data_IF_562602972155
#
_entry.id   IF_562602972155
#
_cell.length_a   1.000
_cell.length_b   1.000
_cell.length_c   1.000
_cell.angle_alpha   90.00
_cell.angle_beta   90.00
_cell.angle_gamma   90.00
#
_symmetry.space_group_name_H-M   'P 1'
#
loop_
_entity.id
_entity.type
_entity.pdbx_description
1 polymer ?
#
# COMPACT_ATOMS: atom_id res chain seq x y z
N UNK A 1 6.61 -16.54 13.97
CA UNK A 1 7.37 -15.74 12.15
C UNK A 1 6.55 -14.88 12.20
N UNK A 2 7.93 -13.93 11.41
CA UNK A 2 7.23 -12.42 11.20
C UNK A 2 7.21 -12.61 9.52
N UNK A 3 6.70 -11.91 9.17
CA UNK A 3 6.05 -11.74 7.30
C UNK A 3 7.15 -10.37 7.70
N UNK A 4 7.72 -9.92 6.26
CA UNK A 4 8.34 -8.70 6.03
C UNK A 4 7.92 -8.67 4.20
N UNK A 5 7.93 -7.39 4.06
CA UNK A 5 7.76 -7.02 2.71
C UNK A 5 8.77 -5.56 2.62
N UNK A 6 9.59 -5.72 1.34
CA UNK A 6 9.63 -4.62 1.03
C UNK A 6 8.94 -3.51 0.11
N UNK A 7 8.93 -2.33 0.92
CA UNK A 7 7.75 -1.27 0.50
C UNK A 7 8.48 -0.93 -1.53
N UNK A 8 9.17 -0.98 -1.47
CA UNK A 8 10.39 -0.49 -2.97
C UNK A 8 10.03 -1.93 -3.71
N UNK A 9 10.56 -3.01 -3.37
CA UNK A 9 10.65 -4.05 -4.70
C UNK A 9 10.03 -4.78 -4.18
N UNK A 10 9.13 -4.91 -3.27
CA UNK A 10 8.06 -6.04 -3.06
C UNK A 10 8.98 -7.44 -2.54
N UNK A 11 10.08 -7.13 -2.32
CA UNK A 11 10.67 -8.79 -2.06
C UNK A 11 10.60 -9.13 -0.73
N UNK A 12 10.01 -10.17 -0.60
CA UNK A 12 9.19 -11.42 1.18
C UNK A 12 10.73 -11.68 1.04
N UNK A 13 10.30 -11.29 2.73
CA UNK A 13 11.02 -12.23 3.90
C UNK A 13 10.44 -12.72 4.72
N UNK A 14 10.74 -13.96 5.60
CA UNK A 14 10.29 -14.44 6.87
C UNK A 14 11.34 -14.70 8.15
N UNK A 15 11.03 -14.13 9.01
CA UNK A 15 11.83 -14.93 10.05
C UNK A 15 11.44 -15.42 10.59
N UNK A 16 12.14 -16.79 10.36
CA UNK A 16 11.34 -18.27 10.47
C UNK A 16 11.58 -17.93 12.65
N UNK A 17 12.97 -17.76 12.57
CA UNK A 17 13.32 -17.59 13.86
C UNK A 17 12.86 -16.53 15.05
N UNK A 18 12.63 -15.51 14.42
CA UNK A 18 11.59 -14.58 15.17
C UNK A 18 12.20 -14.64 16.94
N UNK A 19 12.99 -15.51 17.54
CA UNK A 19 13.42 -15.39 18.76
C UNK A 19 14.07 -14.17 18.84
N UNK A 20 15.28 -14.25 17.67
CA UNK A 20 16.47 -13.40 18.10
C UNK A 20 15.51 -11.99 17.73
N UNK A 21 14.56 -11.63 18.05
CA UNK A 21 14.13 -10.45 17.69
C UNK A 21 14.32 -9.05 17.83
N UNK A 22 15.55 -9.29 18.65
CA UNK A 22 15.86 -7.87 19.57
C UNK A 22 16.64 -7.25 18.75
N UNK A 23 17.19 -8.28 18.01
CA UNK A 23 18.71 -7.26 17.32
C UNK A 23 18.41 -7.77 15.68
N UNK A 24 17.65 -8.91 15.55
CA UNK A 24 17.75 -9.65 14.21
C UNK A 24 16.64 -8.81 13.47
N UNK A 25 15.39 -8.12 13.89
CA UNK A 25 14.78 -7.30 12.50
C UNK A 25 15.37 -7.03 11.50
N UNK A 26 15.00 -7.22 10.19
CA UNK A 26 15.90 -6.88 9.09
C UNK A 26 15.75 -5.00 8.98
N UNK A 27 17.14 -4.70 8.96
CA UNK A 27 17.17 -2.91 8.59
C UNK A 27 16.72 -2.78 7.67
N UNK A 28 17.16 -3.59 6.66
CA UNK A 28 16.52 -3.08 5.21
C UNK A 28 16.36 -4.62 3.77
N UNK A 29 16.24 -4.00 2.83
CA UNK A 29 15.80 -4.91 2.37
C UNK A 29 17.57 -5.42 1.37
N UNK A 30 17.75 -6.61 1.73
CA UNK A 30 18.75 -7.18 0.87
C UNK A 30 18.91 -7.46 -0.97
N UNK A 31 17.28 -7.38 -1.28
CA UNK A 31 17.38 -7.47 -2.70
C UNK A 31 17.61 -6.03 -3.36
N UNK A 32 16.99 -4.88 -3.11
CA UNK A 32 17.43 -3.41 -3.65
C UNK A 32 17.62 -2.96 -2.76
N UNK A 33 17.97 -2.81 -1.30
CA UNK A 33 18.69 -2.13 -0.88
C UNK A 33 18.09 -0.90 -0.12
N UNK A 34 16.60 -0.74 -0.26
CA UNK A 34 15.67 0.04 -0.35
C UNK A 34 15.56 0.11 1.59
N UNK A 35 15.57 1.09 2.49
CA UNK A 35 16.41 1.58 3.95
C UNK A 35 15.47 0.34 5.09
N UNK A 36 13.88 -0.11 4.90
CA UNK A 36 13.35 -1.00 6.00
C UNK A 36 12.54 -1.78 4.98
N UNK A 37 12.23 -2.50 6.25
CA UNK A 37 10.98 -3.69 5.22
C UNK A 37 9.57 -3.36 6.49
N UNK A 38 8.79 -3.57 5.86
CA UNK A 38 7.42 -3.52 6.65
C UNK A 38 7.24 -5.01 7.12
N UNK A 39 6.56 -5.17 8.48
CA UNK A 39 6.22 -5.75 9.04
C UNK A 39 4.85 -6.61 8.95
N UNK A 40 4.77 -7.83 8.49
CA UNK A 40 3.16 -7.83 8.02
C UNK A 40 2.79 -9.04 9.32
N UNK A 41 1.36 -8.90 9.55
CA UNK A 41 1.11 -9.94 10.63
C UNK A 41 0.84 -11.72 9.71
N UNK A 42 0.69 -10.91 8.51
CA UNK A 42 0.36 -12.88 7.63
C UNK A 42 0.93 -12.69 6.53
N UNK A 43 1.17 -13.60 5.84
CA UNK A 43 1.88 -13.52 4.71
C UNK A 43 1.16 -13.47 3.48
N UNK A 44 1.02 -12.14 2.92
CA UNK A 44 0.63 -11.49 2.26
C UNK A 44 1.25 -11.42 0.96
N UNK A 45 0.93 -11.65 -0.24
CA UNK A 45 1.09 -11.56 -1.51
C UNK A 45 1.06 -10.28 -2.13
N UNK A 46 1.42 -9.33 -2.94
CA UNK A 46 0.87 -8.21 -3.43
C UNK A 46 0.35 -8.87 -4.89
N UNK A 47 -0.94 -8.07 -5.43
CA UNK A 47 -1.32 -8.42 -6.39
C UNK A 47 -0.47 -8.38 -7.76
N UNK A 48 -0.30 -8.62 -8.80
CA UNK A 48 0.18 -8.55 -10.28
C UNK A 48 -0.29 -6.86 -10.18
N UNK A 49 0.98 -6.61 -10.50
CA UNK A 49 0.95 -4.81 -11.11
C UNK A 49 0.95 -4.12 -10.07
N UNK A 50 0.96 -4.35 -8.57
CA UNK A 50 0.52 -3.98 -7.62
C UNK A 50 1.76 -2.63 -7.67
N UNK A 51 1.31 -1.61 -6.74
CA UNK A 51 2.51 -0.36 -6.05
C UNK A 51 2.40 -0.35 -4.61
N UNK A 52 3.50 -0.44 -4.12
CA UNK A 52 2.90 -0.03 -2.85
C UNK A 52 4.06 1.45 -2.65
N UNK A 53 3.01 2.15 -1.32
CA UNK A 53 3.45 3.06 -0.46
C UNK A 53 3.48 3.49 0.73
N UNK A 54 4.37 3.48 1.57
CA UNK A 54 4.37 3.23 2.85
C UNK A 54 4.21 4.83 3.26
N UNK A 55 3.46 4.60 4.41
CA UNK A 55 3.15 6.10 5.06
C UNK A 55 3.17 6.43 6.71
N UNK A 56 3.51 7.36 7.17
CA UNK A 56 3.58 7.33 8.46
C UNK A 56 2.80 7.18 8.96
N UNK A 57 2.19 7.61 10.66
CA UNK A 57 1.03 7.32 11.41
C UNK A 57 0.31 8.46 11.02
N UNK A 58 0.46 9.58 10.00
CA UNK A 58 -0.58 10.66 9.83
C UNK A 58 -1.08 10.71 8.32
N UNK A 59 -0.56 9.25 7.83
CA UNK A 59 -0.67 9.10 6.48
C UNK A 59 -0.24 9.69 5.14
N UNK A 60 1.29 10.34 5.89
CA UNK A 60 2.15 11.02 5.06
C UNK A 60 3.04 10.19 4.23
N UNK A 61 3.01 10.42 3.01
CA UNK A 61 3.89 9.40 2.25
C UNK A 61 5.65 9.09 2.31
N UNK A 62 6.19 8.05 2.98
CA UNK A 62 7.34 8.15 3.00
C UNK A 62 8.32 7.17 1.84
N UNK A 63 7.39 6.32 1.20
CA UNK A 63 8.20 6.23 -0.21
C UNK A 63 6.97 5.83 -1.03
N UNK A 64 7.11 5.55 -2.15
CA UNK A 64 6.68 5.54 -3.48
C UNK A 64 7.08 4.40 -4.21
N UNK A 65 6.93 2.55 -4.34
CA UNK A 65 7.84 1.79 -4.34
C UNK A 65 7.50 1.57 -6.00
N UNK A 66 8.03 0.84 -6.48
CA UNK A 66 8.00 0.21 -8.15
C UNK A 66 6.39 0.05 -8.50
N UNK A 67 6.42 0.16 -9.42
CA UNK A 67 4.48 -0.01 -9.84
C UNK A 67 3.78 1.22 -9.66
N UNK A 68 4.27 1.96 -8.49
CA UNK A 68 3.71 3.44 -8.43
C UNK A 68 3.61 4.12 -9.15
N UNK A 69 4.41 4.32 -10.18
CA UNK A 69 4.53 5.22 -11.12
C UNK A 69 3.76 4.99 -12.51
N UNK A 70 4.24 3.89 -12.58
CA UNK A 70 3.11 2.86 -13.80
C UNK A 70 1.55 3.25 -13.41
N UNK A 71 1.42 3.49 -12.07
CA UNK A 71 -0.11 3.29 -12.01
C UNK A 71 -0.54 4.65 -11.81
N UNK A 72 0.18 5.10 -11.71
CA UNK A 72 -0.44 6.79 -10.90
C UNK A 72 -0.24 7.38 -11.99
N UNK A 73 0.99 7.84 -12.34
CA UNK A 73 1.55 8.21 -13.61
C UNK A 73 2.14 9.70 -12.63
N UNK A 74 2.62 9.08 -10.97
CA UNK A 74 3.30 10.29 -10.24
C UNK A 74 4.46 9.90 -9.95
N UNK A 75 5.57 10.71 -10.43
CA UNK A 75 6.54 10.12 -9.88
C UNK A 75 6.96 10.27 -8.05
N UNK A 76 7.72 9.55 -7.56
CA UNK A 76 8.08 9.11 -6.06
C UNK A 76 8.16 10.52 -5.42
N UNK A 77 9.35 11.40 -6.05
CA UNK A 77 9.43 12.80 -5.42
C UNK A 77 8.11 14.17 -5.23
N UNK A 78 7.06 13.49 -5.87
CA UNK A 78 6.23 14.36 -6.46
C UNK A 78 5.26 14.06 -4.92
N UNK A 79 5.26 12.65 -5.07
CA UNK A 79 4.39 12.25 -3.64
C UNK A 79 5.04 12.28 -2.10
N UNK A 80 6.29 12.21 -2.33
CA UNK A 80 7.00 12.00 -0.47
C UNK A 80 6.47 13.15 0.33
N UNK A 81 6.06 13.00 1.64
CA UNK A 81 5.62 14.10 2.33
C UNK A 81 4.13 14.30 2.44
N UNK A 82 3.39 13.82 1.15
CA UNK A 82 2.12 14.57 1.37
C UNK A 82 1.37 13.40 1.61
N UNK A 83 -0.27 14.26 1.70
CA UNK A 83 -1.43 13.03 2.85
C UNK A 83 -1.39 11.83 1.44
N UNK A 84 -1.45 11.00 1.81
CA UNK A 84 -1.69 9.53 0.66
C UNK A 84 -3.32 9.80 0.30
N UNK A 85 -4.43 10.34 0.82
CA UNK A 85 -5.22 10.49 0.16
C UNK A 85 -5.60 11.36 -1.13
N UNK A 86 -4.48 13.05 -0.54
CA UNK A 86 -5.09 13.55 -1.69
C UNK A 86 -4.07 13.85 -2.12
N UNK A 87 -2.82 13.16 -2.24
CA UNK A 87 -2.01 13.36 -3.27
C UNK A 87 -2.05 11.93 -4.35
N UNK A 88 -3.05 11.13 -3.87
CA UNK A 88 -3.87 10.21 -5.13
C UNK A 88 -5.47 10.51 -5.84
N UNK A 89 -5.80 11.74 -4.72
CA UNK A 89 -6.89 11.75 -5.34
C UNK A 89 -7.76 10.82 -4.74
N UNK A 90 -7.63 10.15 -4.15
CA UNK A 90 -8.63 8.87 -3.58
C UNK A 90 -10.41 8.82 -2.89
N UNK A 91 -11.11 8.39 -3.70
CA UNK A 91 -12.36 8.63 -3.63
C UNK A 91 -13.22 7.05 -3.70
N UNK A 92 -14.47 7.56 -3.51
CA UNK A 92 -15.56 6.52 -3.90
C UNK A 92 -15.76 5.34 -3.06
N UNK A 93 -15.02 5.70 -1.69
CA UNK A 93 -15.04 4.88 -0.82
C UNK A 93 -15.99 4.23 -0.24
N UNK A 94 -15.92 2.87 -0.38
CA UNK A 94 -16.97 1.71 -0.14
C UNK A 94 -17.84 2.53 1.25
N UNK A 95 -19.32 2.51 1.11
CA UNK A 95 -20.20 3.27 2.09
C UNK A 95 -19.46 4.07 2.98
N UNK A 96 -18.84 5.22 2.34
CA UNK A 96 -18.26 6.57 2.97
C UNK A 96 -17.32 6.59 3.65
N UNK A 97 -16.72 5.24 3.87
CA UNK A 97 -15.77 5.32 5.10
C UNK A 97 -14.25 5.13 4.24
N UNK A 98 -13.61 6.07 4.93
CA UNK A 98 -12.20 5.90 4.45
C UNK A 98 -11.24 4.95 4.84
N UNK A 99 -10.78 4.35 4.33
CA UNK A 99 -9.71 2.77 4.71
C UNK A 99 -8.99 3.39 5.48
N UNK A 100 -8.40 4.36 4.93
CA UNK A 100 -7.02 4.78 5.49
C UNK A 100 -7.49 5.40 6.72
N UNK A 101 -8.36 5.65 7.19
CA UNK A 101 -8.95 6.13 8.94
C UNK A 101 -8.68 5.32 9.45
N UNK A 102 -9.54 3.89 9.08
CA UNK A 102 -9.71 2.42 9.72
C UNK A 102 -8.49 2.30 10.05
N UNK A 103 -7.95 1.71 9.28
CA UNK A 103 -6.31 1.25 9.48
C UNK A 103 -5.26 2.26 10.71
N UNK A 104 -5.31 3.83 10.33
CA UNK A 104 -4.69 4.79 11.61
C UNK A 104 -5.70 4.34 12.53
N UNK A 105 -6.61 4.46 12.95
CA UNK A 105 -7.21 4.71 14.25
C UNK A 105 -7.14 3.67 14.75
N UNK A 106 -7.84 2.38 14.06
CA UNK A 106 -8.62 1.04 14.78
C UNK A 106 -7.34 -0.07 14.47
N UNK A 107 -6.19 0.18 13.87
CA UNK A 107 -5.31 -1.06 13.92
C UNK A 107 -5.80 -2.04 12.86
N UNK A 108 -6.60 -1.64 11.94
CA UNK A 108 -7.61 -2.79 11.64
C UNK A 108 -7.20 -2.83 9.99
N UNK A 109 -6.68 -3.79 9.64
CA UNK A 109 -6.13 -4.10 7.96
C UNK A 109 -7.57 -3.92 7.15
N UNK A 110 -7.53 -3.27 6.35
CA UNK A 110 -8.71 -3.30 5.26
C UNK A 110 -7.67 -3.77 3.79
N UNK A 111 -8.66 -5.27 3.69
CA UNK A 111 -8.33 -5.91 2.22
C UNK A 111 -9.13 -5.53 1.41
N UNK A 112 -8.90 -5.51 -0.24
CA UNK A 112 -9.45 -5.62 -1.34
C UNK A 112 -10.96 -4.21 -1.21
N UNK A 113 -10.09 -3.22 -1.12
CA UNK A 113 -11.15 -2.10 -1.43
C UNK A 113 -11.12 -1.69 -2.23
N UNK A 114 -12.22 -1.42 -2.95
CA UNK A 114 -12.47 -1.09 -4.43
C UNK A 114 -12.70 0.68 -3.83
N UNK A 115 -11.56 1.60 -4.58
CA UNK A 115 -11.76 2.54 -4.90
C UNK A 115 -11.20 3.73 -6.03
N UNK A 116 -11.31 4.54 -5.80
CA UNK A 116 -10.75 5.32 -7.30
C UNK A 116 -9.32 6.36 -6.89
N UNK A 117 -8.83 6.47 -7.89
CA UNK A 117 -7.54 7.27 -7.95
C UNK A 117 -7.67 8.33 -8.79
N UNK A 118 -6.91 9.57 -8.91
CA UNK A 118 -6.37 10.60 -10.07
C UNK A 118 -5.24 10.42 -10.45
N UNK A 119 -5.41 9.97 -11.56
CA UNK A 119 -4.23 9.47 -12.50
C UNK A 119 -3.39 11.15 -12.82
N UNK A 120 -1.95 11.08 -13.15
CA UNK A 120 -1.54 12.27 -13.09
C UNK A 120 -2.03 13.29 -14.51
N UNK A 121 -2.43 12.31 -15.78
CA UNK A 121 -3.19 13.04 -16.37
C UNK A 121 -4.52 13.57 -16.40
N UNK A 122 -4.65 13.43 -15.23
CA UNK A 122 -6.29 14.16 -14.89
C UNK A 122 -8.02 12.84 -15.18
N UNK A 123 -7.66 11.79 -15.33
CA UNK A 123 -8.56 10.94 -15.02
C UNK A 123 -8.42 10.00 -14.15
N UNK A 124 -9.60 9.77 -13.43
CA UNK A 124 -10.19 8.77 -12.25
C UNK A 124 -9.50 7.38 -13.14
N UNK A 125 -9.28 6.79 -12.08
CA UNK A 125 -8.77 5.38 -12.55
C UNK A 125 -9.28 4.31 -11.12
N UNK A 126 -10.15 3.36 -11.50
CA UNK A 126 -10.12 2.16 -10.48
C UNK A 126 -9.54 1.41 -10.04
N UNK A 127 -8.99 1.32 -8.98
CA UNK A 127 -7.72 0.37 -8.18
C UNK A 127 -8.69 -0.40 -7.10
N UNK A 128 -7.92 -1.22 -6.31
CA UNK A 128 -8.39 -2.19 -5.56
C UNK A 128 -6.99 -1.50 -4.49
N UNK A 129 -7.59 -1.37 -3.51
CA UNK A 129 -6.45 -1.06 -2.04
C UNK A 129 -6.30 -1.89 -1.76
N UNK A 130 -5.45 -2.19 -0.49
CA UNK A 130 -5.52 -3.22 0.91
C UNK A 130 -4.07 -2.11 1.04
N UNK A 131 -4.68 -2.04 2.48
CA UNK A 131 -4.21 -1.41 3.50
C UNK A 131 -3.89 -1.93 4.85
N UNK A 132 -2.46 -2.35 5.43
CA UNK A 132 -1.91 -2.62 6.71
C UNK A 132 -1.52 -1.55 7.40
N UNK A 133 -1.62 -1.83 8.74
CA UNK A 133 -1.20 -0.68 10.06
C UNK A 133 0.32 -1.57 10.09
N UNK A 134 1.10 -0.39 10.52
CA UNK A 134 2.17 -0.46 11.15
C UNK A 134 2.17 -1.79 12.64
N UNK A 135 2.81 -2.13 12.80
CA UNK A 135 3.12 -3.03 14.66
C UNK A 135 4.06 -2.34 15.36
N UNK A 136 4.81 -1.17 14.80
CA UNK A 136 6.13 -0.44 15.78
C UNK A 136 4.96 1.09 16.37
N UNK A 137 5.93 0.92 17.09
CA UNK A 137 5.58 2.65 17.91
C UNK A 137 5.66 3.88 17.21
N UNK A 138 6.20 3.34 16.29
CA UNK A 138 6.59 5.57 15.09
C UNK A 138 4.72 5.03 14.41
N UNK A 139 3.97 3.74 14.08
CA UNK A 139 2.76 3.84 13.54
C UNK A 139 2.95 4.07 12.25
N UNK A 140 1.83 4.40 11.41
CA UNK A 140 1.65 4.15 9.99
C UNK A 140 1.16 2.81 9.11
N UNK A 141 1.56 2.87 8.13
CA UNK A 141 0.76 1.99 7.08
C UNK A 141 0.95 1.92 5.98
N UNK A 142 0.99 0.84 5.53
CA UNK A 142 1.33 0.18 4.07
C UNK A 142 0.48 0.31 2.81
N UNK A 143 0.41 0.84 2.05
CA UNK A 143 -0.67 0.83 1.26
C UNK A 143 -0.73 0.36 -0.02
N UNK A 144 -1.30 -1.13 -0.33
CA UNK A 144 -0.56 -1.68 -2.15
C UNK A 144 -1.79 -1.20 -2.67
N UNK A 145 -1.56 -0.87 -3.87
CA UNK A 145 -2.90 0.05 -5.01
C UNK A 145 -2.70 -1.47 -6.04
N UNK A 146 -3.52 -2.10 -6.90
CA UNK A 146 -3.69 -2.75 -7.98
C UNK A 146 -4.66 -1.98 -9.17
N UNK A 147 -4.46 -2.84 -10.10
CA UNK A 147 -5.59 -2.40 -11.11
C UNK A 147 -6.53 -2.99 -10.75
N UNK A 148 -7.77 -2.02 -11.21
CA UNK A 148 -8.98 -2.77 -10.40
C UNK A 148 -9.89 -3.04 -12.06
N UNK A 149 -10.28 -4.37 -12.22
CA UNK A 149 -10.83 -4.46 -13.85
C UNK A 149 -12.41 -3.88 -13.40
N UNK A 150 -12.96 -3.26 -13.70
CA UNK A 150 -14.27 -2.56 -13.49
C UNK A 150 -15.16 -3.79 -14.50
N UNK A 151 -16.35 -4.43 -14.49
CA UNK A 151 -16.67 -5.41 -15.32
C UNK A 151 -17.44 -4.02 -16.51
N UNK A 152 -17.19 -5.28 -17.04
CA UNK A 152 -18.10 -3.94 -18.29
C UNK A 152 -19.19 -4.03 -18.12
N UNK A 153 -20.42 -3.64 -17.26
CA UNK A 153 -21.54 -3.65 -17.70
C UNK A 153 -22.40 -3.74 -18.59
N UNK A 154 -22.22 -3.30 -19.23
CA UNK A 154 -22.71 -2.65 -20.67
C UNK A 154 -22.41 -4.22 -21.09
N UNK A 155 -20.93 -4.79 -20.84
CA UNK A 155 -20.96 -5.83 -21.15
C UNK A 155 -22.02 -6.82 -21.07
N UNK A 156 -21.35 -6.89 -20.18
CA UNK A 156 -22.47 -7.59 -19.91
C UNK A 156 -23.67 -7.63 -20.16
N UNK A 157 -23.98 -6.93 -20.15
CA UNK A 157 -25.65 -6.18 -20.36
C UNK A 157 -25.97 -5.88 -21.05
N UNK A 158 -25.12 -5.83 -21.86
CA UNK A 158 -25.48 -4.98 -23.44
C UNK A 158 -26.46 -6.10 -23.33
N UNK A 159 -26.86 -7.21 -23.48
CA UNK A 159 -28.12 -7.12 -23.48
C UNK A 159 -28.83 -6.86 -24.36
#
# INVERSE_FOLDING_TARGET
MAFYICPNCQARAVDADGTEGLSSQPVGCHRCGFGFLFQLLEDWFPPASAGLLACDRDARILSAGRGVFELTGYPERVLMGRDLREALGMANFPGGRDPVAVVLEWGVRQLDVPITIRHSVGHDKPVRCDLFPAYDEDGGLLCSLAPRLVAEPAVGTSP
#
